data_IF_842567615704
#
_entry.id   IF_842567615704
#
_cell.length_a   1.000
_cell.length_b   1.000
_cell.length_c   1.000
_cell.angle_alpha   90.00
_cell.angle_beta   90.00
_cell.angle_gamma   90.00
#
_symmetry.space_group_name_H-M   'P 1'
#
loop_
_entity.id
_entity.type
_entity.pdbx_description
1 polymer ?
#
# COMPACT_ATOMS: atom_id res chain seq x y z
N UNK A 1 7.30 -12.50 -22.21
CA UNK A 1 6.05 -12.88 -21.55
C UNK A 1 6.78 -12.50 -20.10
N UNK A 2 7.10 -13.62 -19.66
CA UNK A 2 7.83 -14.02 -18.17
C UNK A 2 8.63 -12.68 -17.61
N UNK A 3 9.11 -12.24 -18.55
CA UNK A 3 10.72 -10.83 -18.08
C UNK A 3 9.51 -9.42 -17.51
N UNK A 4 8.03 -9.48 -18.50
CA UNK A 4 7.29 -8.30 -18.23
C UNK A 4 6.49 -8.57 -16.76
N UNK A 5 6.17 -9.88 -16.67
CA UNK A 5 5.37 -10.49 -15.36
C UNK A 5 6.05 -10.15 -14.02
N UNK A 6 7.51 -10.06 -14.17
CA UNK A 6 8.45 -10.47 -13.18
C UNK A 6 8.92 -8.86 -12.79
N UNK A 7 8.40 -8.40 -13.74
CA UNK A 7 8.46 -6.40 -13.79
C UNK A 7 7.14 -6.36 -12.69
N UNK A 8 6.36 -6.36 -13.37
CA UNK A 8 5.50 -5.93 -12.76
C UNK A 8 5.13 -6.30 -11.36
N UNK A 9 5.87 -8.02 -11.06
CA UNK A 9 5.57 -7.91 -9.97
C UNK A 9 6.87 -7.15 -8.83
N UNK A 10 7.85 -6.77 -9.33
CA UNK A 10 8.86 -6.18 -8.72
C UNK A 10 8.32 -4.49 -8.27
N UNK A 11 7.35 -4.03 -9.57
CA UNK A 11 6.59 -3.17 -9.49
C UNK A 11 5.64 -3.05 -8.25
N UNK A 12 4.66 -3.49 -7.96
CA UNK A 12 4.12 -4.26 -6.83
C UNK A 12 4.86 -4.38 -5.49
N UNK A 13 6.01 -4.79 -5.49
CA UNK A 13 6.49 -5.55 -4.14
C UNK A 13 6.89 -3.47 -4.29
N UNK A 14 7.38 -2.75 -5.01
CA UNK A 14 8.26 -0.99 -4.89
C UNK A 14 6.77 -0.23 -4.15
N UNK A 15 5.48 -0.73 -5.33
CA UNK A 15 4.55 -0.50 -3.94
C UNK A 15 4.15 -0.22 -2.68
N UNK A 16 3.99 -1.59 -2.39
CA UNK A 16 4.01 -1.99 -1.40
C UNK A 16 4.94 -1.32 -0.25
N UNK A 17 5.89 -1.37 -0.44
CA UNK A 17 7.03 -0.61 0.54
C UNK A 17 7.00 1.00 0.64
N UNK A 18 6.39 1.40 -0.62
CA UNK A 18 5.91 3.12 -0.50
C UNK A 18 5.05 3.62 0.34
N UNK A 19 3.76 2.49 0.53
CA UNK A 19 2.63 2.36 1.59
C UNK A 19 3.47 2.79 2.76
N UNK A 20 4.56 1.76 3.18
CA UNK A 20 5.08 1.95 4.42
C UNK A 20 5.71 2.91 4.72
N UNK A 21 6.36 3.49 3.81
CA UNK A 21 6.80 5.13 3.84
C UNK A 21 5.93 6.33 3.48
N UNK A 22 4.99 6.18 2.74
CA UNK A 22 3.58 6.98 3.03
C UNK A 22 3.15 7.01 4.11
N UNK A 23 2.70 6.04 4.58
CA UNK A 23 2.17 6.23 6.13
C UNK A 23 2.80 6.49 7.28
N UNK A 24 4.50 6.28 7.28
CA UNK A 24 5.26 6.64 8.08
C UNK A 24 5.32 8.14 8.21
N UNK A 25 5.47 8.65 7.07
CA UNK A 25 6.10 10.11 6.67
C UNK A 25 4.17 10.90 7.07
N UNK A 26 3.06 10.48 7.00
CA UNK A 26 2.38 10.59 7.06
C UNK A 26 2.00 11.12 8.74
N UNK A 27 1.97 9.89 9.37
CA UNK A 27 2.01 9.43 10.70
C UNK A 27 2.87 10.89 11.64
N UNK A 28 4.18 10.58 10.98
CA UNK A 28 4.88 11.99 11.43
C UNK A 28 4.65 13.42 11.65
N UNK A 29 4.03 13.48 10.40
CA UNK A 29 3.77 15.00 9.68
C UNK A 29 2.49 15.75 10.49
N UNK A 30 1.29 14.02 10.84
CA UNK A 30 0.23 14.72 11.58
C UNK A 30 0.20 14.70 12.83
N UNK A 31 0.85 14.06 13.38
CA UNK A 31 0.79 14.23 15.42
C UNK A 31 1.63 15.48 15.71
N UNK A 32 0.70 15.94 16.66
CA UNK A 32 0.77 17.51 17.10
C UNK A 32 1.93 17.14 18.43
N UNK A 33 1.64 16.67 19.41
CA UNK A 33 2.98 15.87 20.40
C UNK A 33 3.94 14.74 19.65
N UNK A 34 5.08 14.80 20.51
CA UNK A 34 5.80 13.85 19.82
C UNK A 34 5.31 12.59 20.60
N UNK A 35 4.63 12.34 21.59
CA UNK A 35 4.31 10.48 21.28
C UNK A 35 3.22 10.09 19.80
N UNK A 36 2.41 11.42 19.27
CA UNK A 36 1.30 11.49 18.77
C UNK A 36 2.09 10.82 17.47
N UNK A 37 3.08 11.77 17.44
CA UNK A 37 3.81 11.69 16.25
C UNK A 37 4.51 10.31 16.03
N UNK A 38 5.28 9.44 17.16
CA UNK A 38 5.91 8.37 16.72
C UNK A 38 5.14 7.08 17.05
N UNK A 39 3.44 7.49 17.54
CA UNK A 39 2.55 6.23 17.57
C UNK A 39 1.46 6.45 16.15
N UNK A 40 1.41 7.48 15.56
CA UNK A 40 0.79 7.60 14.12
C UNK A 40 1.98 7.21 12.97
N UNK A 41 3.55 7.27 13.32
CA UNK A 41 4.18 7.48 12.29
C UNK A 41 5.23 6.10 12.25
N UNK A 42 4.97 5.71 13.63
CA UNK A 42 5.00 3.91 13.50
C UNK A 42 4.10 2.82 13.55
N UNK A 43 3.28 3.06 13.99
CA UNK A 43 2.11 2.35 14.55
C UNK A 43 0.96 2.39 12.94
N UNK A 44 0.99 3.37 11.98
CA UNK A 44 0.56 3.08 10.56
C UNK A 44 1.02 2.62 10.15
N UNK A 45 2.64 2.27 9.68
CA UNK A 45 3.08 1.65 9.23
C UNK A 45 3.15 -0.20 9.14
N UNK A 46 3.14 -0.41 10.70
CA UNK A 46 3.17 -1.39 11.05
C UNK A 46 1.50 -2.28 11.28
N UNK A 47 0.59 -2.18 11.67
CA UNK A 47 -0.76 -2.18 11.26
C UNK A 47 -0.66 -2.38 10.04
N UNK A 48 -0.69 -1.74 8.94
CA UNK A 48 -0.27 -1.95 7.42
C UNK A 48 0.20 -3.04 7.34
N UNK A 49 1.27 -3.36 7.95
CA UNK A 49 2.31 -4.25 7.43
C UNK A 49 1.90 -5.83 8.14
N UNK A 50 1.28 -5.68 9.73
CA UNK A 50 0.50 -6.65 10.24
C UNK A 50 -0.97 -7.01 8.88
N UNK A 51 -1.60 -6.15 9.20
CA UNK A 51 -2.82 -6.81 8.19
C UNK A 51 -2.46 -7.03 6.76
N UNK A 52 -1.79 -6.56 5.98
CA UNK A 52 -0.87 -7.67 4.89
C UNK A 52 -0.36 -8.71 5.16
N UNK A 53 0.34 -8.70 6.26
CA UNK A 53 1.40 -10.21 6.17
C UNK A 53 0.35 -11.25 6.42
N UNK A 54 -0.72 -10.77 7.30
CA UNK A 54 -1.72 -11.65 7.58
C UNK A 54 -2.40 -12.10 6.80
N UNK A 55 -3.20 -10.92 5.89
CA UNK A 55 -4.40 -11.25 5.14
C UNK A 55 -4.30 -11.47 3.98
N UNK A 56 -3.07 -10.85 3.03
CA UNK A 56 -2.68 -10.47 1.75
C UNK A 56 -1.47 -11.38 1.19
N UNK A 57 -0.77 -11.47 2.28
CA UNK A 57 0.23 -12.62 1.98
C UNK A 57 -0.14 -13.34 1.23
N UNK A 58 0.82 -13.77 0.28
CA UNK A 58 0.99 -15.30 -0.23
C UNK A 58 0.79 -16.27 0.17
N UNK A 59 1.96 -16.56 1.17
CA UNK A 59 1.89 -16.87 2.25
C UNK A 59 1.47 -17.15 3.77
N UNK A 60 0.41 -16.39 3.67
CA UNK A 60 -0.27 -16.04 4.94
C UNK A 60 -1.50 -17.84 5.34
N UNK A 61 -1.37 -17.90 6.35
CA UNK A 61 -2.32 -19.26 6.81
C UNK A 61 -3.55 -18.32 7.05
N UNK A 62 -3.78 -17.40 7.05
CA UNK A 62 -5.00 -16.22 6.88
C UNK A 62 -4.99 -15.60 5.61
N UNK A 63 -4.94 -15.93 4.27
CA UNK A 63 -5.17 -15.38 3.46
C UNK A 63 -6.32 -15.62 2.89
N UNK A 64 -7.10 -14.33 2.71
CA UNK A 64 -8.37 -13.89 1.96
C UNK A 64 -8.46 -14.67 0.85
N UNK A 65 -9.76 -15.10 0.43
CA UNK A 65 -10.28 -15.43 -0.96
C UNK A 65 -10.74 -14.43 -1.76
N UNK A 66 -10.46 -14.34 -2.84
CA UNK A 66 -11.37 -13.24 -3.84
C UNK A 66 -12.87 -13.01 -3.55
N UNK A 67 -13.69 -12.39 -3.47
CA UNK A 67 -13.43 -10.94 -3.44
C UNK A 67 -12.57 -10.24 -2.29
N UNK A 68 -12.51 -10.54 -1.42
CA UNK A 68 -12.36 -10.22 -0.16
C UNK A 68 -10.84 -9.36 -0.17
N UNK A 69 -10.16 -10.10 -0.62
CA UNK A 69 -8.79 -9.38 -0.63
C UNK A 69 -8.15 -8.47 -1.41
N UNK A 70 -9.20 -8.44 -2.72
CA UNK A 70 -9.01 -7.26 -3.61
C UNK A 70 -9.50 -6.16 -2.73
N UNK A 71 -10.86 -6.29 -2.34
CA UNK A 71 -11.71 -5.23 -1.28
C UNK A 71 -10.70 -4.63 0.10
N UNK A 72 -9.81 -5.68 0.52
CA UNK A 72 -8.89 -4.96 1.23
C UNK A 72 -7.89 -4.27 1.04
N UNK A 73 -7.29 -5.03 -0.68
CA UNK A 73 -5.99 -4.63 -0.99
C UNK A 73 -6.53 -3.12 -1.29
N UNK A 74 -7.64 -2.73 -2.14
CA UNK A 74 -7.89 -1.37 -2.41
C UNK A 74 -7.57 -0.52 -1.50
N UNK A 75 -9.01 -1.37 -0.29
CA UNK A 75 -9.02 -0.11 0.75
C UNK A 75 -7.65 0.53 1.71
N UNK A 76 -6.64 -0.79 1.45
CA UNK A 76 -5.32 -0.28 2.36
C UNK A 76 -4.84 1.04 0.97
N UNK A 77 -4.21 0.82 -0.52
CA UNK A 77 -4.13 1.13 -0.95
C UNK A 77 -4.39 2.96 -1.22
N UNK A 78 -5.66 2.72 -0.95
CA UNK A 78 -6.68 4.32 -1.16
C UNK A 78 -6.52 4.95 0.60
N UNK A 79 -6.07 4.12 1.72
CA UNK A 79 -5.83 4.47 2.98
C UNK A 79 -4.58 5.60 2.70
N UNK A 80 -3.30 4.68 1.87
CA UNK A 80 -2.55 4.89 1.78
C UNK A 80 -1.87 6.44 0.63
N UNK A 81 -3.26 6.76 -0.17
CA UNK A 81 -3.37 7.33 -1.22
C UNK A 81 -3.79 9.00 -0.62
N UNK A 82 -4.96 8.50 0.37
CA UNK A 82 -5.55 9.56 1.25
C UNK A 82 -4.44 10.24 2.42
N UNK A 83 -3.48 9.21 3.21
CA UNK A 83 -2.65 9.82 3.90
C UNK A 83 -1.25 10.77 3.15
N UNK A 84 -1.30 10.01 1.43
CA UNK A 84 -0.11 11.00 0.90
C UNK A 84 -1.13 12.32 0.58
N UNK A 85 -1.95 12.43 0.33
CA UNK A 85 -3.01 14.10 0.14
C UNK A 85 -2.97 14.28 0.33
N UNK A 86 -3.43 14.17 2.03
CA UNK A 86 -3.60 14.92 3.38
C UNK A 86 -2.17 15.68 3.64
N UNK A 87 -0.91 15.06 3.04
CA UNK A 87 0.43 15.88 3.78
C UNK A 87 0.70 17.14 2.06
N UNK A 88 -0.07 17.36 1.18
CA UNK A 88 -0.49 18.25 0.48
C UNK A 88 0.35 18.27 -0.92
N UNK A 89 1.03 16.81 -0.99
CA UNK A 89 1.44 16.58 -1.94
C UNK A 89 1.32 15.62 -3.11
N UNK A 90 0.05 16.36 -4.11
CA UNK A 90 -0.99 16.09 -4.87
C UNK A 90 0.03 15.71 -6.17
N UNK A 91 1.21 15.82 -6.46
CA UNK A 91 1.97 15.12 -7.81
C UNK A 91 2.20 13.58 -6.99
N UNK A 92 2.16 13.85 -5.88
CA UNK A 92 2.97 12.19 -5.75
C UNK A 92 2.01 11.32 -5.48
N UNK A 93 0.78 12.22 -5.33
CA UNK A 93 -0.36 11.41 -4.93
C UNK A 93 -1.04 10.99 -6.35
N UNK A 94 -1.35 11.47 -7.27
CA UNK A 94 -1.08 10.93 -8.35
C UNK A 94 -0.62 10.17 -9.28
N UNK A 95 0.28 10.38 -9.07
CA UNK A 95 1.74 9.38 -9.57
C UNK A 95 1.63 7.75 -8.77
N UNK A 96 1.61 7.98 -7.72
CA UNK A 96 0.89 6.84 -6.61
C UNK A 96 0.06 5.93 -7.26
N UNK A 97 -1.23 6.38 -7.12
CA UNK A 97 -2.29 5.99 -7.28
C UNK A 97 -2.59 5.63 -9.13
N UNK A 98 -2.14 6.60 -10.12
CA UNK A 98 -1.49 6.23 -11.47
C UNK A 98 -1.16 4.61 -11.61
N UNK A 99 0.39 4.48 -11.03
CA UNK A 99 1.34 3.78 -10.65
C UNK A 99 0.23 2.11 -9.98
N UNK A 100 -0.41 2.32 -9.41
CA UNK A 100 -1.16 0.96 -8.93
C UNK A 100 -2.59 0.97 -9.11
N UNK A 101 -2.98 1.39 -10.12
CA UNK A 101 -3.87 1.31 -11.30
C UNK A 101 -3.74 0.68 -12.30
N UNK A 102 -2.90 0.95 -12.93
CA UNK A 102 -2.06 0.61 -14.17
C UNK A 102 -1.28 -0.85 -13.52
N UNK A 103 -0.51 -1.15 -12.34
CA UNK A 103 -0.11 -2.62 -12.12
C UNK A 103 -1.33 -3.35 -11.64
N UNK A 104 -2.25 -3.08 -11.19
CA UNK A 104 -3.20 -3.96 -11.08
C UNK A 104 -4.14 -4.24 -12.28
N UNK A 105 -4.44 -3.32 -13.14
CA UNK A 105 -4.62 -4.29 -14.76
C UNK A 105 -4.13 -5.19 -14.93
N UNK A 106 -3.19 -4.85 -14.93
CA UNK A 106 -1.85 -5.98 -15.42
C UNK A 106 -2.34 -6.72 -14.64
N UNK A 107 -2.16 -7.02 -13.34
CA UNK A 107 -2.12 -8.20 -12.57
C UNK A 107 -3.60 -8.67 -13.08
N UNK A 108 -4.76 -8.12 -13.23
CA UNK A 108 -6.05 -9.00 -13.29
C UNK A 108 -5.98 -9.45 -15.03
N UNK A 109 -5.51 -8.22 -15.57
CA UNK A 109 -5.02 -9.22 -17.35
C UNK A 109 -4.78 -10.38 -17.45
N UNK A 110 -3.50 -10.70 -16.32
CA UNK A 110 -2.40 -11.55 -16.76
C UNK A 110 -2.47 -13.22 -15.22
N UNK A 111 -3.50 -12.71 -14.70
CA UNK A 111 -3.72 -13.20 -13.49
C UNK A 111 -2.71 -13.50 -12.62
N UNK A 112 -2.01 -12.50 -12.24
CA UNK A 112 -0.93 -13.12 -11.07
C UNK A 112 -1.29 -12.11 -9.76
#
# INVERSE_FOLDING_TARGET
>A
MEVIKFTNLGVRFLLELCILVILGYWGFKTGGQTLTKVLLGVGSPLLFAIIWGAFLAPKSSMRLQEPWLFLVEIALFGLATWALFSTGRVGLTVAFLSIYIFNKILMLLWKQ
#
